data_IF_995138486355
#
_entry.id   IF_995138486355
#
_cell.length_a   1.000
_cell.length_b   1.000
_cell.length_c   1.000
_cell.angle_alpha   90.00
_cell.angle_beta   90.00
_cell.angle_gamma   90.00
#
_symmetry.space_group_name_H-M   'P 1'
#
loop_
_entity.id
_entity.type
_entity.pdbx_description
1 polymer ?
#
# COMPACT_ATOMS: atom_id res chain seq x y z
N UNK A 1 12.91 -5.93 3.14
CA UNK A 1 11.55 -5.12 3.34
C UNK A 1 11.21 -6.06 1.92
N UNK A 2 9.78 -6.67 1.72
CA UNK A 2 8.81 -6.97 0.83
C UNK A 2 7.88 -5.95 1.08
N UNK A 3 7.18 -6.01 -0.09
CA UNK A 3 5.80 -4.94 -0.21
C UNK A 3 4.57 -6.52 -0.22
N UNK A 4 3.84 -6.18 0.73
CA UNK A 4 2.47 -7.48 0.72
C UNK A 4 1.63 -6.54 -0.01
N UNK A 5 0.80 -5.65 0.00
CA UNK A 5 0.29 -4.61 -0.89
C UNK A 5 0.10 -3.14 -1.02
N UNK A 6 -0.77 -2.83 -2.09
CA UNK A 6 -1.16 -1.31 -1.71
C UNK A 6 -2.62 -1.01 -2.25
N UNK A 7 -3.14 0.05 -1.30
CA UNK A 7 -4.58 0.58 -1.25
C UNK A 7 -4.47 1.71 -2.14
N UNK A 8 -5.02 2.18 -3.22
CA UNK A 8 -4.89 3.82 -3.82
C UNK A 8 -6.44 4.09 -4.08
N UNK A 9 -6.69 5.54 -3.68
CA UNK A 9 -8.21 5.73 -2.99
C UNK A 9 -7.84 7.73 -3.48
N UNK A 10 -8.96 7.58 -4.56
CA UNK A 10 -8.80 9.18 -5.22
C UNK A 10 -7.83 9.35 -5.85
N UNK A 11 -7.13 8.78 -6.61
CA UNK A 11 -5.87 9.17 -7.78
C UNK A 11 -6.26 8.76 -8.85
N UNK A 12 -5.98 9.86 -9.73
CA UNK A 12 -6.26 9.58 -11.03
C UNK A 12 -7.59 8.53 -11.54
N UNK A 13 -6.97 7.67 -12.23
CA UNK A 13 -7.93 6.70 -12.51
C UNK A 13 -7.97 5.19 -11.47
N UNK A 14 -7.38 5.60 -10.37
CA UNK A 14 -7.45 4.42 -9.28
C UNK A 14 -8.63 5.26 -8.06
N UNK A 15 -9.90 4.88 -8.68
CA UNK A 15 -10.81 5.42 -7.60
C UNK A 15 -10.45 4.69 -6.01
N UNK A 16 -11.30 3.13 -5.84
CA UNK A 16 -10.73 2.63 -4.79
C UNK A 16 -10.12 1.39 -4.61
N UNK A 17 -9.01 1.33 -5.03
CA UNK A 17 -8.02 0.12 -5.92
C UNK A 17 -7.30 -0.77 -4.91
N UNK A 18 -7.46 -1.53 -4.58
CA UNK A 18 -6.34 -2.48 -3.57
C UNK A 18 -6.02 -3.51 -4.57
N UNK A 19 -4.59 -3.62 -4.19
CA UNK A 19 -3.76 -5.00 -5.09
C UNK A 19 -2.76 -5.53 -3.73
N UNK A 20 -3.09 -6.90 -3.95
CA UNK A 20 -2.16 -7.69 -3.06
C UNK A 20 -1.40 -8.40 -3.79
N UNK A 21 -0.44 -8.31 -2.99
CA UNK A 21 0.80 -9.16 -3.79
C UNK A 21 1.40 -10.54 -2.87
N UNK A 22 0.37 -10.71 -2.08
CA UNK A 22 0.73 -11.90 -0.91
C UNK A 22 0.08 -13.42 -1.87
N UNK A 23 0.93 -14.58 -1.35
CA UNK A 23 0.72 -15.91 -1.51
C UNK A 23 -0.74 -16.14 -0.71
N UNK A 24 -2.12 -16.10 -1.05
CA UNK A 24 -3.18 -16.29 -0.94
C UNK A 24 -3.40 -17.81 0.30
N UNK A 25 -2.57 -18.54 0.03
CA UNK A 25 -2.26 -19.92 1.26
C UNK A 25 -1.30 -19.45 2.12
N UNK A 26 -0.30 -18.73 2.26
CA UNK A 26 0.77 -18.65 3.34
C UNK A 26 0.80 -17.18 3.97
N UNK A 27 -0.14 -16.11 3.21
CA UNK A 27 0.18 -15.09 3.52
C UNK A 27 1.31 -13.93 2.91
N UNK A 28 2.35 -14.61 2.28
CA UNK A 28 3.81 -14.44 2.62
C UNK A 28 3.60 -13.42 1.18
N UNK A 29 4.27 -12.54 0.97
CA UNK A 29 4.60 -11.90 -0.29
C UNK A 29 5.56 -12.00 -1.39
N UNK A 30 4.97 -12.44 -2.66
CA UNK A 30 5.37 -12.98 -3.78
C UNK A 30 6.70 -12.32 -4.26
N UNK A 31 7.53 -13.58 -4.56
CA UNK A 31 9.12 -13.01 -5.16
C UNK A 31 9.25 -11.71 -6.36
N UNK A 32 8.03 -12.01 -7.37
CA UNK A 32 7.78 -11.05 -8.24
C UNK A 32 6.62 -11.11 -8.56
N UNK A 33 6.01 -9.83 -8.91
CA UNK A 33 4.91 -9.00 -9.89
C UNK A 33 5.12 -8.41 -11.11
N UNK A 34 4.56 -8.61 -12.02
CA UNK A 34 4.01 -8.34 -13.34
C UNK A 34 3.05 -7.50 -13.78
N UNK A 35 3.39 -6.38 -13.65
CA UNK A 35 1.88 -5.28 -14.30
C UNK A 35 2.22 -5.77 -15.79
N UNK A 36 1.02 -6.02 -16.13
CA UNK A 36 0.44 -6.21 -17.55
C UNK A 36 -1.03 -5.45 -17.89
N UNK A 37 -1.20 -4.69 -19.44
CA UNK A 37 -2.66 -3.99 -19.54
C UNK A 37 -1.44 -2.49 -20.92
N UNK A 38 -2.64 -2.30 -21.00
CA UNK A 38 -2.48 -1.69 -22.59
C UNK A 38 -1.75 0.02 -22.19
N UNK A 39 -1.25 0.79 -22.78
CA UNK A 39 -0.59 2.35 -22.89
C UNK A 39 -2.06 3.23 -22.21
N UNK A 40 -1.43 4.20 -20.91
CA UNK A 40 -2.43 4.60 -20.32
C UNK A 40 -2.94 3.82 -18.90
N UNK A 41 -2.79 2.33 -18.91
CA UNK A 41 -3.92 2.22 -17.51
C UNK A 41 -2.93 2.12 -16.47
N UNK A 42 -1.75 3.22 -16.11
CA UNK A 42 -1.73 3.22 -15.23
C UNK A 42 -0.36 2.22 -14.46
N UNK A 43 0.22 1.11 -15.62
CA UNK A 43 1.43 -0.02 -14.68
C UNK A 43 2.50 1.32 -14.20
N UNK A 44 2.77 2.34 -14.74
CA UNK A 44 3.96 3.22 -14.30
C UNK A 44 3.52 4.13 -13.45
N UNK A 45 1.92 4.50 -13.14
CA UNK A 45 1.92 5.16 -12.09
C UNK A 45 1.68 4.09 -10.99
N UNK A 46 1.60 2.97 -10.76
CA UNK A 46 1.65 2.15 -9.78
C UNK A 46 3.48 1.88 -9.60
N UNK A 47 4.31 1.87 -9.96
CA UNK A 47 5.28 1.68 -9.84
C UNK A 47 6.08 3.36 -9.46
N UNK A 48 5.49 4.23 -10.04
CA UNK A 48 5.85 5.07 -9.45
C UNK A 48 5.25 5.65 -7.95
N UNK A 49 4.12 5.48 -7.78
CA UNK A 49 3.75 5.01 -6.19
C UNK A 49 4.35 4.54 -5.33
N UNK A 50 4.81 2.93 -5.76
CA UNK A 50 5.67 2.36 -5.01
C UNK A 50 7.10 3.33 -4.62
N UNK A 51 7.35 3.67 -5.94
CA UNK A 51 8.97 4.20 -5.29
C UNK A 51 8.79 5.42 -4.75
N UNK A 52 8.04 6.32 -4.86
CA UNK A 52 8.09 7.59 -3.96
C UNK A 52 7.41 6.67 -1.97
N UNK A 53 7.14 5.66 -2.41
CA UNK A 53 6.93 4.89 -0.58
C UNK A 53 8.68 4.01 0.30
N UNK A 54 9.79 4.24 -0.85
CA UNK A 54 10.55 3.61 -0.01
C UNK A 54 11.34 5.04 0.31
N UNK A 55 10.83 5.46 0.47
CA UNK A 55 11.48 7.14 1.43
C UNK A 55 11.24 7.82 2.55
N UNK A 56 9.37 6.89 2.77
CA UNK A 56 8.65 7.25 3.94
C UNK A 56 8.56 6.73 5.23
N UNK A 57 8.24 7.13 6.45
CA UNK A 57 7.63 6.87 7.56
C UNK A 57 6.59 5.45 7.58
N UNK A 58 7.31 4.52 8.83
CA UNK A 58 7.02 3.16 9.11
C UNK A 58 6.04 3.19 10.38
N UNK A 59 4.59 2.31 10.43
CA UNK A 59 4.25 2.35 11.37
C UNK A 59 3.83 1.20 11.83
N UNK A 60 3.64 0.58 13.30
CA UNK A 60 3.34 -0.87 13.45
C UNK A 60 1.75 -0.59 14.03
N UNK A 61 0.81 -1.35 13.40
CA UNK A 61 -0.43 -0.94 13.42
C UNK A 61 -1.31 -2.24 13.61
N UNK A 62 -2.18 -2.32 14.43
CA UNK A 62 -3.15 -3.07 15.26
C UNK A 62 -4.05 -3.01 14.29
N UNK A 63 -5.15 -4.03 14.28
CA UNK A 63 -6.45 -4.49 13.55
C UNK A 63 -7.05 -3.30 13.78
N UNK A 64 -7.55 -2.67 14.77
CA UNK A 64 -8.71 -1.47 15.23
C UNK A 64 -8.39 -0.58 14.45
N UNK A 65 -7.02 -0.02 14.23
CA UNK A 65 -6.48 0.97 13.35
C UNK A 65 -6.50 1.42 12.19
N UNK A 66 -6.74 -0.16 10.85
CA UNK A 66 -7.27 -0.21 9.66
C UNK A 66 -8.49 0.01 9.71
N UNK A 67 -9.28 0.29 10.09
CA UNK A 67 -11.05 0.30 10.17
C UNK A 67 -11.55 2.19 10.55
N UNK A 68 -10.14 2.83 11.14
CA UNK A 68 -10.15 4.08 10.70
C UNK A 68 -9.72 4.83 10.06
N UNK A 69 -8.63 4.33 9.14
CA UNK A 69 -8.01 4.80 7.98
C UNK A 69 -8.32 5.49 6.64
N UNK A 70 -9.66 5.24 6.80
CA UNK A 70 -10.56 4.96 5.75
C UNK A 70 -10.78 6.83 4.60
N UNK A 71 -9.85 7.50 5.03
CA UNK A 71 -9.76 8.80 3.93
C UNK A 71 -8.12 9.15 3.79
N UNK A 72 -7.43 7.66 3.78
CA UNK A 72 -5.80 7.83 3.44
C UNK A 72 -5.87 7.84 1.68
N UNK A 73 -5.46 8.54 1.29
CA UNK A 73 -5.21 7.89 -0.65
C UNK A 73 -4.30 7.85 -0.77
N UNK A 74 -3.58 6.57 -0.01
CA UNK A 74 -2.51 5.94 -0.39
C UNK A 74 -1.92 4.99 0.89
N UNK A 75 -2.14 3.71 0.84
CA UNK A 75 -1.82 2.95 1.82
C UNK A 75 -0.54 1.69 1.70
N UNK A 76 0.54 1.39 1.71
CA UNK A 76 1.11 0.56 1.47
C UNK A 76 1.44 -0.29 2.82
N UNK A 77 0.76 -2.16 2.33
CA UNK A 77 1.36 -3.12 3.50
C UNK A 77 3.00 -3.52 2.91
N UNK A 78 3.95 -3.38 4.57
CA UNK A 78 5.34 -4.23 3.82
C UNK A 78 5.48 -5.37 4.95
N UNK A 79 6.44 -6.36 4.53
CA UNK A 79 6.89 -7.03 5.75
C UNK A 79 8.38 -6.42 5.45
N UNK A 80 8.84 -6.58 6.89
CA UNK A 80 10.28 -6.14 7.32
C UNK A 80 10.67 -7.66 8.65
N UNK A 81 11.35 -8.33 8.31
CA UNK A 81 11.66 -9.44 8.66
C UNK A 81 10.29 -9.99 9.06
N UNK A 82 9.68 -10.41 9.89
CA UNK A 82 8.34 -11.35 10.68
C UNK A 82 7.35 -9.91 10.82
N UNK A 83 7.17 -8.84 11.04
CA UNK A 83 6.96 -8.04 11.04
C UNK A 83 6.13 -7.14 9.91
N UNK A 84 4.77 -7.01 10.41
CA UNK A 84 4.07 -6.40 9.56
C UNK A 84 3.90 -4.78 9.52
N UNK A 85 4.18 -3.91 8.37
CA UNK A 85 4.30 -2.50 8.79
C UNK A 85 3.20 -2.00 7.67
N UNK A 86 2.25 -0.90 8.06
CA UNK A 86 1.84 -0.21 6.97
C UNK A 86 2.85 1.05 6.95
N UNK A 87 2.73 1.95 5.40
CA UNK A 87 3.28 3.01 5.26
C UNK A 87 1.85 4.15 4.24
N UNK A 88 2.33 5.25 4.47
CA UNK A 88 1.32 6.27 4.26
C UNK A 88 1.78 7.29 3.95
N UNK A 89 1.58 7.78 2.38
CA UNK A 89 2.27 9.12 2.19
C UNK A 89 1.03 10.19 2.73
N UNK A 90 1.68 11.20 3.34
CA UNK A 90 0.64 12.83 4.10
C UNK A 90 0.68 12.48 5.18
N UNK A 91 0.64 13.57 6.15
CA UNK A 91 -0.04 13.96 7.51
C UNK A 91 -1.27 14.35 6.99
N UNK A 92 -2.57 13.93 7.47
CA UNK A 92 -3.29 14.27 8.91
C UNK A 92 -3.58 13.68 10.06
N UNK A 93 -3.31 13.62 11.14
CA UNK A 93 -3.44 12.59 12.19
C UNK A 93 -4.33 14.00 12.89
N UNK A 94 -5.60 14.26 12.62
CA UNK A 94 -6.30 14.65 13.83
C UNK A 94 -6.72 13.55 14.57
N UNK A 95 -5.93 13.67 15.66
CA UNK A 95 -6.46 12.71 17.29
C UNK A 95 -7.36 13.99 17.63
N UNK A 96 -8.59 13.05 17.32
CA UNK A 96 -10.32 13.54 18.14
C UNK A 96 -10.13 12.61 19.34
N UNK A 97 -8.94 13.51 20.34
CA UNK A 97 -9.81 12.64 21.56
C UNK A 97 -10.82 12.93 22.24
#
# INVERSE_FOLDING_TARGET
MKICSIHIKGYKQFQDTYIDFTDPKTGEPVNKVCFIGKNGTGKTTILRIINEFVDCDYFNIDKFFWKNCLNISFLIKIKINDQFLLVFKNFIFELLT
#
